data_IF_769809874208
#
_entry.id   IF_769809874208
#
_cell.length_a   1.000
_cell.length_b   1.000
_cell.length_c   1.000
_cell.angle_alpha   90.00
_cell.angle_beta   90.00
_cell.angle_gamma   90.00
#
_symmetry.space_group_name_H-M   'P 1'
#
loop_
_entity.id
_entity.type
_entity.pdbx_description
1 polymer ?
#
# COMPACT_ATOMS: atom_id res chain seq x y z
N UNK A 1 13.93 -1.24 0.36
CA UNK A 1 13.90 -0.41 -0.56
C UNK A 1 14.46 -0.52 -2.10
N UNK A 2 15.52 -1.99 -2.45
CA UNK A 2 16.03 -1.90 -4.07
C UNK A 2 14.98 -2.88 -4.62
N UNK A 3 13.84 -3.18 -3.59
CA UNK A 3 12.72 -3.58 -4.94
C UNK A 3 13.16 -5.45 -4.70
N UNK A 4 12.45 -5.78 -6.18
CA UNK A 4 12.42 -6.95 -6.82
C UNK A 4 11.21 -7.94 -6.01
N UNK A 5 10.28 -7.78 -5.24
CA UNK A 5 8.97 -8.11 -4.84
C UNK A 5 8.33 -8.63 -6.22
N UNK A 6 7.02 -9.57 -6.42
CA UNK A 6 6.61 -9.99 -7.64
C UNK A 6 5.33 -10.26 -6.96
N UNK A 7 4.16 -9.39 -7.61
CA UNK A 7 2.33 -10.22 -7.43
C UNK A 7 1.97 -10.14 -8.98
N UNK A 8 1.62 -11.61 -8.79
CA UNK A 8 1.25 -11.90 -10.11
C UNK A 8 -0.24 -12.03 -10.09
N UNK A 9 -0.57 -11.31 -10.88
CA UNK A 9 -2.59 -10.96 -10.95
C UNK A 9 -3.17 -11.16 -12.36
N UNK A 10 -4.57 -11.44 -12.58
CA UNK A 10 -4.55 -11.29 -13.74
C UNK A 10 -4.32 -10.26 -14.70
N UNK A 11 -4.53 -9.07 -14.33
CA UNK A 11 -3.82 -8.28 -15.30
C UNK A 11 -2.54 -7.95 -15.58
N UNK A 12 -1.42 -7.98 -14.86
CA UNK A 12 -0.26 -7.48 -14.58
C UNK A 12 0.46 -8.72 -14.11
N UNK A 13 1.88 -8.79 -14.47
CA UNK A 13 2.83 -9.18 -13.41
C UNK A 13 3.68 -7.65 -13.00
N UNK A 14 3.54 -7.61 -11.36
CA UNK A 14 3.61 -6.16 -10.80
C UNK A 14 4.58 -6.48 -9.87
N UNK A 15 5.59 -5.80 -10.35
CA UNK A 15 6.93 -5.48 -10.08
C UNK A 15 7.10 -4.42 -9.04
N UNK A 16 7.86 -4.76 -7.24
CA UNK A 16 8.18 -3.80 -7.05
C UNK A 16 9.66 -3.28 -7.57
N UNK A 17 9.59 -1.86 -7.72
CA UNK A 17 10.92 -1.20 -8.44
C UNK A 17 11.96 -0.83 -7.32
N UNK A 18 13.26 -0.57 -7.81
CA UNK A 18 14.37 0.34 -6.47
C UNK A 18 13.82 1.34 -7.06
N UNK A 19 13.57 1.86 -5.24
CA UNK A 19 13.67 3.37 -4.98
C UNK A 19 14.62 3.48 -4.12
N UNK A 20 15.76 3.39 -4.15
CA UNK A 20 16.82 3.83 -3.55
C UNK A 20 17.57 4.99 -4.67
N UNK A 21 17.86 5.82 -3.96
CA UNK A 21 18.84 7.13 -4.58
C UNK A 21 19.97 6.72 -6.10
N UNK A 22 19.51 5.61 -6.44
CA UNK A 22 20.87 4.96 -7.41
C UNK A 22 20.10 5.76 -8.83
N UNK A 23 20.68 6.19 -9.35
CA UNK A 23 20.52 7.10 -11.15
C UNK A 23 20.43 5.51 -11.65
N UNK A 24 21.04 5.09 -12.12
CA UNK A 24 20.83 3.89 -13.15
C UNK A 24 19.43 2.90 -12.94
N UNK A 25 19.32 2.32 -11.64
CA UNK A 25 17.95 1.60 -11.71
C UNK A 25 17.21 1.49 -10.63
N UNK A 26 17.76 2.85 -9.83
CA UNK A 26 16.62 3.37 -8.88
C UNK A 26 16.02 5.19 -9.29
N UNK A 27 15.37 5.77 -7.92
CA UNK A 27 14.88 7.11 -8.54
C UNK A 27 15.80 7.96 -8.29
N UNK A 28 17.25 7.95 -8.19
CA UNK A 28 18.24 8.65 -8.35
C UNK A 28 18.12 10.29 -9.46
N UNK A 29 17.71 9.95 -10.55
CA UNK A 29 17.34 10.77 -11.81
C UNK A 29 16.23 11.12 -11.35
N UNK A 30 15.14 10.78 -10.63
CA UNK A 30 13.67 11.28 -10.85
C UNK A 30 14.04 12.58 -9.83
N UNK A 31 13.02 13.62 -10.37
CA UNK A 31 12.77 15.05 -9.29
C UNK A 31 12.00 14.69 -8.22
N UNK A 32 11.98 15.31 -7.08
CA UNK A 32 10.91 14.69 -5.99
C UNK A 32 9.40 15.13 -6.75
N UNK A 33 9.39 16.14 -7.27
CA UNK A 33 8.01 16.50 -7.82
C UNK A 33 7.38 15.29 -8.63
N UNK A 34 8.55 14.07 -9.49
CA UNK A 34 7.84 13.64 -10.10
C UNK A 34 7.75 11.93 -9.18
N UNK A 35 8.03 12.07 -8.20
CA UNK A 35 7.95 10.82 -7.13
C UNK A 35 7.02 11.28 -6.33
N UNK A 36 6.44 12.26 -6.07
CA UNK A 36 5.73 13.16 -5.00
C UNK A 36 4.35 12.64 -6.21
N UNK A 37 4.13 13.06 -7.85
CA UNK A 37 2.87 12.47 -8.45
C UNK A 37 2.77 11.28 -8.81
N UNK A 38 3.98 9.97 -8.60
CA UNK A 38 3.63 8.73 -8.10
C UNK A 38 2.82 8.34 -7.34
N UNK A 39 3.33 9.25 -6.09
CA UNK A 39 2.63 8.67 -5.15
C UNK A 39 1.21 9.61 -4.83
N UNK A 40 0.88 10.37 -5.38
CA UNK A 40 -0.05 10.97 -5.21
C UNK A 40 -1.28 10.49 -5.66
N UNK A 41 -1.23 10.24 -7.58
CA UNK A 41 -1.71 10.53 -8.44
C UNK A 41 -1.42 8.86 -8.88
N UNK A 42 -0.48 8.21 -9.07
CA UNK A 42 -0.40 6.72 -9.35
C UNK A 42 0.37 7.13 -11.14
N UNK A 43 0.96 8.01 -11.30
CA UNK A 43 1.73 8.58 -12.45
C UNK A 43 3.00 8.31 -12.69
N UNK A 44 3.56 7.80 -13.45
CA UNK A 44 5.19 7.59 -13.18
C UNK A 44 5.78 8.67 -13.98
N UNK A 45 7.28 8.64 -13.75
CA UNK A 45 7.95 9.74 -14.88
C UNK A 45 7.71 9.96 -15.94
N UNK A 46 7.70 8.89 -16.76
CA UNK A 46 7.45 8.69 -18.14
C UNK A 46 6.13 8.54 -18.69
N UNK A 47 4.93 9.39 -17.47
CA UNK A 47 3.35 9.14 -17.76
C UNK A 47 2.91 8.12 -18.20
N UNK A 48 3.00 6.82 -17.76
CA UNK A 48 2.45 5.55 -17.36
C UNK A 48 1.84 5.61 -15.92
N UNK A 49 0.52 4.77 -16.06
CA UNK A 49 -0.08 4.52 -14.79
C UNK A 49 0.47 3.54 -14.26
N UNK A 50 0.72 3.88 -12.68
CA UNK A 50 0.86 2.67 -11.73
C UNK A 50 -0.31 2.11 -11.02
N UNK A 51 0.00 0.87 -10.93
CA UNK A 51 -1.20 0.00 -10.53
C UNK A 51 -1.74 0.52 -9.05
N UNK A 52 -2.67 1.23 -8.44
CA UNK A 52 -2.57 1.80 -7.01
C UNK A 52 -3.12 1.22 -6.22
N UNK A 53 -1.72 0.37 -6.03
CA UNK A 53 -1.81 -0.56 -4.78
C UNK A 53 -1.82 -0.06 -3.32
N UNK A 54 -1.20 0.58 -3.48
CA UNK A 54 -0.80 1.44 -2.02
C UNK A 54 -1.67 2.74 -2.06
N UNK A 55 -2.64 3.15 -1.30
CA UNK A 55 -3.14 4.40 -1.05
C UNK A 55 -2.49 5.83 -0.58
N UNK A 56 -1.36 6.21 -1.32
CA UNK A 56 -0.56 7.43 -0.53
C UNK A 56 -1.35 8.69 -1.03
N UNK A 57 -2.45 8.46 -1.83
CA UNK A 57 -2.96 10.09 -2.13
C UNK A 57 -3.54 10.97 -1.15
N UNK A 58 -3.79 10.79 -0.14
CA UNK A 58 -4.13 11.42 1.21
C UNK A 58 -3.50 11.82 2.17
N UNK A 59 -2.07 11.46 1.70
CA UNK A 59 -1.29 11.88 3.04
C UNK A 59 -0.73 13.26 2.80
N UNK A 60 -0.44 13.90 3.81
CA UNK A 60 -0.36 15.45 4.17
C UNK A 60 1.02 15.88 3.50
N UNK A 61 1.32 17.04 2.38
CA UNK A 61 2.50 17.49 2.45
C UNK A 61 3.16 17.34 3.31
N UNK A 62 3.81 17.55 4.10
CA UNK A 62 4.99 17.22 5.25
C UNK A 62 5.40 15.63 5.35
N UNK A 63 3.77 15.22 5.02
CA UNK A 63 4.69 13.50 5.53
C UNK A 63 4.87 13.39 4.02
N UNK A 64 4.39 13.98 2.80
CA UNK A 64 5.37 13.38 1.45
C UNK A 64 6.56 13.60 1.14
N UNK A 65 6.78 14.89 1.97
CA UNK A 65 8.54 15.72 2.07
C UNK A 65 9.11 15.27 3.28
N UNK A 66 8.17 14.54 3.79
CA UNK A 66 9.68 13.79 5.02
C UNK A 66 9.70 12.19 4.15
N UNK A 67 9.03 11.50 3.77
CA UNK A 67 9.16 10.08 2.74
C UNK A 67 10.05 10.22 1.95
N UNK A 68 10.15 11.56 1.37
CA UNK A 68 11.14 11.93 0.05
C UNK A 68 12.13 12.11 0.60
N UNK A 69 12.41 12.73 1.62
CA UNK A 69 13.81 13.08 2.60
C UNK A 69 14.45 11.78 3.05
N UNK A 70 13.50 10.98 3.71
CA UNK A 70 14.14 9.48 4.10
C UNK A 70 14.72 8.84 2.71
N UNK A 71 13.54 8.31 1.95
CA UNK A 71 14.66 8.16 0.36
C UNK A 71 15.89 8.39 0.32
N UNK A 72 16.00 9.49 0.00
CA UNK A 72 17.34 10.32 -0.32
C UNK A 72 18.25 10.19 0.12
N UNK A 73 17.65 9.76 1.69
CA UNK A 73 19.11 9.86 2.62
C UNK A 73 19.54 8.30 2.21
N UNK A 74 18.83 7.75 2.05
CA UNK A 74 19.42 6.37 1.45
C UNK A 74 20.61 5.91 0.54
N UNK A 75 21.47 4.66 1.16
CA UNK A 75 22.54 4.65 -0.10
C UNK A 75 21.91 4.32 -1.35
N UNK A 76 22.59 4.45 -2.28
CA UNK A 76 22.49 4.30 -3.68
C UNK A 76 22.47 2.90 -3.50
N UNK A 77 21.36 2.02 -4.24
CA UNK A 77 22.27 0.44 -4.38
C UNK A 77 21.80 0.32 -6.02
N UNK A 78 22.58 -0.51 -6.74
CA UNK A 78 22.27 -0.61 -8.08
C UNK A 78 21.87 -2.45 -8.04
N UNK A 79 20.60 -2.27 -8.33
CA UNK A 79 19.66 -2.86 -8.58
C UNK A 79 18.49 -3.41 -9.31
N UNK A 80 18.81 -4.08 -10.67
CA UNK A 80 17.93 -4.26 -11.44
C UNK A 80 16.77 -4.62 -11.59
N UNK A 81 15.43 -4.55 -11.22
CA UNK A 81 14.24 -4.80 -10.96
C UNK A 81 13.76 -5.41 -12.79
N UNK A 82 13.42 -6.09 -12.94
CA UNK A 82 12.03 -6.16 -14.31
C UNK A 82 11.08 -5.22 -14.26
N UNK A 83 10.83 -4.34 -15.30
CA UNK A 83 9.43 -3.36 -15.18
C UNK A 83 8.00 -4.40 -14.99
N UNK A 84 6.76 -4.05 -14.60
CA UNK A 84 5.68 -4.39 -14.34
C UNK A 84 5.85 -4.38 -15.92
N UNK A 85 4.90 -5.90 -16.03
CA UNK A 85 4.66 -6.11 -17.56
C UNK A 85 2.82 -6.60 -17.34
N UNK A 86 1.97 -5.60 -18.13
CA UNK A 86 0.63 -5.92 -18.72
C UNK A 86 0.86 -7.10 -19.52
N UNK A 87 -0.53 -7.89 -18.78
CA UNK A 87 -0.87 -9.14 -19.77
C UNK A 87 -1.80 -8.84 -20.75
N UNK A 88 -2.40 -9.17 -21.71
CA UNK A 88 -3.39 -9.05 -22.56
C UNK A 88 -4.10 -8.79 -22.20
N UNK A 89 -4.97 -8.56 -21.00
CA UNK A 89 -6.43 -8.44 -19.90
C UNK A 89 -6.10 -6.82 -19.87
N UNK A 90 -5.06 -6.61 -18.96
CA UNK A 90 -4.04 -5.54 -18.37
C UNK A 90 -3.91 -4.33 -19.63
N UNK A 91 -3.52 -4.70 -21.15
CA UNK A 91 -3.53 -4.15 -21.91
C UNK A 91 -4.76 -3.37 -22.75
N UNK A 92 -5.82 -4.35 -22.39
CA UNK A 92 -6.99 -3.83 -22.95
C UNK A 92 -7.61 -3.08 -22.02
N UNK A 93 -7.67 -3.37 -20.64
CA UNK A 93 -8.47 -2.53 -20.05
C UNK A 93 -7.48 -1.20 -19.47
N UNK A 94 -6.34 -1.14 -19.83
CA UNK A 94 -5.73 -0.11 -20.56
C UNK A 94 -6.26 1.05 -21.66
N UNK A 95 -6.40 0.33 -22.83
CA UNK A 95 -6.78 0.67 -23.81
C UNK A 95 -8.39 1.58 -23.89
N UNK A 96 -8.94 0.36 -23.16
CA UNK A 96 -9.98 1.41 -23.04
C UNK A 96 -10.60 1.75 -21.86
N UNK A 97 -9.69 2.45 -21.31
CA UNK A 97 -9.49 3.67 -19.98
C UNK A 97 -10.03 2.87 -18.82
N UNK A 98 -10.34 1.84 -18.91
CA UNK A 98 -10.85 0.93 -17.19
C UNK A 98 -9.57 1.16 -16.10
N UNK A 99 -8.47 1.36 -16.56
CA UNK A 99 -7.46 1.43 -15.74
C UNK A 99 -7.14 3.14 -15.73
N UNK A 100 -7.40 3.47 -15.10
CA UNK A 100 -7.18 4.88 -14.51
C UNK A 100 -6.13 5.57 -13.53
N UNK A 101 -5.04 6.77 -13.97
CA UNK A 101 -4.65 7.50 -12.75
C UNK A 101 -5.27 7.86 -11.20
N UNK A 102 -5.29 7.31 -10.23
CA UNK A 102 -5.95 7.69 -8.99
C UNK A 102 -5.42 8.97 -8.24
N UNK A 103 -5.97 9.74 -8.15
CA UNK A 103 -5.60 10.87 -7.41
C UNK A 103 -6.52 10.86 -5.91
N UNK A 104 -6.17 12.32 -5.06
CA UNK A 104 -6.93 12.70 -3.59
C UNK A 104 -8.35 13.02 -3.95
N UNK A 105 -9.23 12.19 -3.16
CA UNK A 105 -10.45 12.32 -3.27
C UNK A 105 -10.92 13.81 -2.43
N UNK A 106 -9.82 14.54 -1.95
CA UNK A 106 -9.73 15.68 -1.63
C UNK A 106 -8.68 16.36 -1.41
N UNK A 107 -8.71 17.38 -1.54
CA UNK A 107 -7.45 18.49 -1.37
C UNK A 107 -6.58 17.76 0.00
N UNK A 108 -5.12 17.66 -0.41
CA UNK A 108 -4.58 16.76 0.68
C UNK A 108 -4.35 17.95 1.92
N UNK A 109 -4.12 17.72 3.31
CA UNK A 109 -3.66 19.13 4.18
C UNK A 109 -2.23 19.09 3.55
N UNK A 110 -1.47 20.30 4.13
CA UNK A 110 -0.43 20.82 4.30
C UNK A 110 0.28 20.08 5.17
N UNK A 111 -0.03 19.90 6.39
CA UNK A 111 0.29 19.20 7.84
C UNK A 111 -0.80 18.32 8.35
N UNK A 112 -0.46 17.26 9.30
CA UNK A 112 -1.34 16.59 10.35
C UNK A 112 -0.74 16.65 11.09
N UNK A 113 -1.66 17.32 12.36
CA UNK A 113 -1.04 17.39 14.12
C UNK A 113 -0.91 15.77 14.51
N UNK A 114 -0.02 15.08 14.84
CA UNK A 114 0.54 14.23 15.88
C UNK A 114 -0.35 14.09 17.23
N UNK A 115 -1.17 13.83 17.30
CA UNK A 115 -1.65 13.71 18.71
C UNK A 115 -2.53 12.34 19.31
N UNK A 116 -3.83 12.25 20.19
CA UNK A 116 -4.42 10.75 20.48
C UNK A 116 -5.56 11.12 19.86
N UNK A 117 -5.91 12.56 19.33
CA UNK A 117 -7.51 12.32 18.75
C UNK A 117 -8.10 11.37 17.53
N UNK A 118 -8.95 10.89 17.84
CA UNK A 118 -9.94 9.95 16.75
C UNK A 118 -9.35 10.43 14.73
N UNK A 119 -9.06 11.90 14.82
CA UNK A 119 -9.05 12.10 13.47
C UNK A 119 -7.63 12.15 13.11
N UNK A 120 -6.72 12.48 14.40
CA UNK A 120 -5.43 11.51 13.70
C UNK A 120 -5.06 10.22 13.48
N UNK A 121 -5.79 9.19 14.32
CA UNK A 121 -6.04 7.79 14.24
C UNK A 121 -6.65 7.80 12.37
N UNK A 122 -7.92 8.07 12.40
CA UNK A 122 -8.22 7.68 10.90
C UNK A 122 -7.16 8.30 10.09
N UNK A 123 -6.59 9.29 10.07
CA UNK A 123 -5.37 9.83 9.07
C UNK A 123 -4.34 8.06 9.05
N UNK A 124 -3.93 8.00 10.46
CA UNK A 124 -2.82 6.82 10.13
C UNK A 124 -3.21 5.73 9.58
N UNK A 125 -4.36 5.31 9.88
CA UNK A 125 -5.26 3.77 9.52
C UNK A 125 -5.62 4.07 8.00
N UNK A 126 -6.20 4.98 7.70
CA UNK A 126 -6.16 5.20 6.27
C UNK A 126 -5.29 5.58 5.14
N UNK A 127 -4.59 6.33 5.53
CA UNK A 127 -3.20 6.98 4.80
C UNK A 127 -1.85 6.23 5.09
N UNK A 128 -1.58 6.46 6.77
CA UNK A 128 -0.04 6.44 6.66
C UNK A 128 0.21 5.30 6.83
N UNK A 129 -0.57 3.84 7.23
CA UNK A 129 -0.18 2.48 7.69
C UNK A 129 -1.53 1.96 6.61
N UNK A 130 -2.01 2.42 5.83
CA UNK A 130 -2.77 1.81 5.00
C UNK A 130 -2.94 0.66 5.63
N UNK A 131 -3.98 0.27 6.78
CA UNK A 131 -4.65 -0.54 7.22
C UNK A 131 -6.41 -1.16 6.13
N UNK A 132 -6.73 -0.08 5.73
CA UNK A 132 -7.91 -0.04 4.82
C UNK A 132 -7.19 -0.61 3.61
N UNK A 133 -6.41 -0.67 3.16
CA UNK A 133 -5.93 -1.25 1.60
C UNK A 133 -5.96 -2.80 1.61
N UNK A 134 -5.28 -3.21 3.11
CA UNK A 134 -5.38 -4.83 3.43
C UNK A 134 -6.86 -5.25 4.01
N UNK A 135 -7.51 -4.61 5.05
CA UNK A 135 -8.75 -5.01 5.62
C UNK A 135 -9.96 -4.81 5.00
N UNK A 136 -10.15 -4.27 4.03
CA UNK A 136 -11.36 -4.12 3.11
C UNK A 136 -11.13 -4.86 1.88
N UNK A 137 -12.23 -6.04 1.89
CA UNK A 137 -12.32 -6.62 0.81
C UNK A 137 -12.26 -6.39 -0.86
N UNK A 138 -11.79 -7.16 -2.12
CA UNK A 138 -12.09 -5.78 -3.48
C UNK A 138 -11.97 -7.28 -4.03
N UNK A 139 -12.94 -6.54 -5.22
CA UNK A 139 -12.70 -7.48 -6.13
C UNK A 139 -11.61 -7.46 -6.93
N UNK A 140 -11.30 -8.40 -7.38
CA UNK A 140 -9.74 -8.38 -7.86
C UNK A 140 -9.90 -7.86 -9.57
N UNK A 141 -11.00 -8.31 -9.99
CA UNK A 141 -11.12 -7.83 -11.55
C UNK A 141 -11.34 -6.02 -11.81
N UNK A 142 -12.01 -5.73 -10.66
CA UNK A 142 -12.33 -4.48 -11.19
C UNK A 142 -11.81 -2.99 -10.02
N UNK A 143 -10.61 -3.97 -8.66
CA UNK A 143 -10.43 -3.05 -8.07
C UNK A 143 -11.35 -2.37 -7.36
N UNK A 144 -12.57 -2.62 -7.32
CA UNK A 144 -13.62 -1.93 -6.24
C UNK A 144 -13.59 -2.43 -4.69
N UNK A 145 -13.69 -1.96 -3.86
CA UNK A 145 -13.86 -2.32 -2.74
C UNK A 145 -15.33 -3.07 -2.74
N UNK A 146 -15.53 -4.87 -1.44
CA UNK A 146 -16.63 -5.26 -1.29
C UNK A 146 -16.89 -5.41 0.07
N UNK A 147 -18.26 -4.55 0.78
CA UNK A 147 -18.53 -4.03 1.62
C UNK A 147 -18.22 -3.04 2.44
N UNK A 148 -17.81 -3.34 3.97
CA UNK A 148 -17.65 -1.88 4.48
C UNK A 148 -16.10 -2.14 4.84
N UNK A 149 -15.32 -0.64 5.17
CA UNK A 149 -14.09 -0.68 5.61
C UNK A 149 -13.83 -1.51 6.26
N UNK A 150 -12.17 -1.90 6.85
CA UNK A 150 -11.57 -2.38 8.03
C UNK A 150 -12.86 -4.54 7.95
N UNK A 151 -13.78 -4.51 7.55
CA UNK A 151 -14.25 -5.80 7.47
C UNK A 151 -13.43 -7.20 6.94
N UNK A 152 -12.26 -6.60 6.99
CA UNK A 152 -11.43 -7.44 6.09
C UNK A 152 -11.90 -8.74 4.68
N UNK A 153 -11.48 -9.71 4.77
CA UNK A 153 -12.06 -10.34 3.55
C UNK A 153 -11.23 -10.72 2.48
N UNK A 154 -10.27 -9.89 1.96
CA UNK A 154 -9.12 -9.91 1.11
C UNK A 154 -8.07 -10.93 1.36
N UNK A 155 -8.33 -11.73 -0.11
CA UNK A 155 -7.80 -13.09 0.01
C UNK A 155 -6.30 -12.65 -0.34
N UNK A 156 -5.22 -13.19 -0.24
CA UNK A 156 -4.02 -13.51 -0.16
C UNK A 156 -3.20 -14.85 -1.10
N UNK A 157 -3.41 -14.86 -2.46
CA UNK A 157 -2.47 -16.57 -2.52
C UNK A 157 -1.65 -17.09 -2.00
N UNK A 158 -1.10 -17.89 -2.01
CA UNK A 158 0.33 -18.41 -1.61
C UNK A 158 1.27 -18.12 -3.09
N UNK A 159 2.51 -17.46 -2.11
CA UNK A 159 3.67 -16.95 -2.77
C UNK A 159 4.82 -17.43 -2.53
N UNK A 160 6.04 -17.37 -2.90
CA UNK A 160 7.20 -17.11 -2.36
C UNK A 160 7.74 -16.69 -1.41
N UNK A 161 6.88 -16.06 -1.32
CA UNK A 161 7.38 -14.85 0.26
C UNK A 161 6.32 -15.37 1.17
N UNK A 162 5.27 -15.76 1.01
CA UNK A 162 4.35 -16.38 1.76
C UNK A 162 4.96 -17.83 2.49
N UNK A 163 5.85 -18.38 1.86
CA UNK A 163 5.95 -19.91 2.10
C UNK A 163 5.88 -20.90 1.60
N UNK A 164 4.29 -20.68 0.51
CA UNK A 164 3.21 -21.37 -0.16
C UNK A 164 2.28 -21.28 0.94
N UNK A 165 1.86 -20.34 1.97
CA UNK A 165 0.58 -20.20 2.86
C UNK A 165 -0.16 -18.97 1.81
N UNK A 166 -1.69 -19.58 2.10
CA UNK A 166 -2.60 -18.38 1.58
C UNK A 166 -2.77 -17.60 2.91
N UNK A 167 -3.60 -16.49 3.17
CA UNK A 167 -4.39 -16.12 4.00
C UNK A 167 -5.58 -14.85 3.73
N UNK A 168 -6.22 -14.65 4.31
CA UNK A 168 -7.66 -13.54 4.37
C UNK A 168 -7.18 -12.95 5.27
N UNK A 169 -7.33 -11.65 4.92
CA UNK A 169 -7.30 -11.08 5.96
C UNK A 169 -8.01 -10.31 7.08
N UNK A 170 -8.33 -10.64 8.49
CA UNK A 170 -9.43 -10.68 9.40
C UNK A 170 -10.07 -9.41 9.64
N UNK A 171 -11.21 -9.38 9.90
CA UNK A 171 -12.37 -8.02 10.47
C UNK A 171 -11.26 -7.30 11.53
N UNK A 172 -10.89 -6.15 11.18
CA UNK A 172 -10.49 -5.59 12.48
C UNK A 172 -11.16 -4.51 13.07
N UNK A 173 -12.03 -5.00 13.12
CA UNK A 173 -13.72 -3.27 13.56
C UNK A 173 -13.72 -4.03 14.45
N UNK A 174 -14.80 -3.43 15.90
CA UNK A 174 -15.09 -3.67 17.22
C UNK A 174 -16.53 -4.30 16.45
N UNK A 175 -16.75 -5.34 15.61
CA UNK A 175 -17.72 -6.32 15.18
C UNK A 175 -17.94 -7.22 16.30
N UNK A 176 -18.55 -7.70 17.04
CA UNK A 176 -19.02 -8.84 18.53
C UNK A 176 -18.69 -10.02 17.97
N UNK A 177 -19.42 -10.24 16.74
CA UNK A 177 -19.49 -11.43 15.99
C UNK A 177 -18.10 -11.96 15.23
N UNK A 178 -17.73 -10.88 14.12
CA UNK A 178 -16.73 -11.60 13.22
C UNK A 178 -15.31 -10.47 13.60
N UNK A 179 -15.41 -9.40 14.34
CA UNK A 179 -14.49 -8.72 14.58
C UNK A 179 -12.97 -8.86 15.47
N UNK A 180 -12.16 -9.19 15.08
CA UNK A 180 -11.04 -9.94 16.10
C UNK A 180 -10.60 -8.55 17.39
N UNK A 181 -10.85 -6.80 16.82
CA UNK A 181 -10.77 -6.66 17.79
C UNK A 181 -11.71 -5.91 19.24
N UNK A 182 -12.89 -6.91 18.59
CA UNK A 182 -13.83 -6.71 19.60
C UNK A 182 -13.80 -7.18 21.10
N UNK A 183 -12.91 -7.69 21.20
CA UNK A 183 -11.99 -8.28 22.72
C UNK A 183 -11.48 -7.82 22.91
N UNK A 184 -10.54 -6.67 22.51
CA UNK A 184 -9.06 -6.08 22.56
C UNK A 184 -9.23 -5.01 23.16
N UNK A 185 -8.92 -4.56 24.60
CA UNK A 185 -8.46 -3.71 24.84
C UNK A 185 -7.26 -2.36 24.73
N UNK A 186 -6.90 -1.54 25.02
CA UNK A 186 -5.82 -0.56 24.23
C UNK A 186 -4.39 -1.20 24.88
N UNK A 187 -4.30 -2.09 25.84
CA UNK A 187 -3.10 -2.33 25.82
C UNK A 187 -2.84 -3.61 24.73
N UNK A 188 -3.83 -4.46 24.98
CA UNK A 188 -3.55 -5.58 24.11
C UNK A 188 -3.50 -5.26 22.47
N UNK A 189 -3.95 -4.16 22.21
CA UNK A 189 -3.81 -3.65 20.57
C UNK A 189 -2.19 -3.09 20.87
N UNK A 190 -1.94 -2.64 21.48
CA UNK A 190 -0.49 -1.89 21.91
C UNK A 190 0.36 -2.68 21.79
N UNK A 191 0.32 -3.81 22.50
CA UNK A 191 0.98 -4.78 22.50
C UNK A 191 1.22 -6.01 20.82
N UNK A 192 0.06 -6.43 20.50
CA UNK A 192 0.19 -6.56 19.28
C UNK A 192 0.76 -6.10 18.00
N UNK A 193 0.64 -4.91 18.40
CA UNK A 193 1.70 -3.67 16.97
C UNK A 193 3.30 -4.21 17.55
N UNK A 194 3.61 -3.75 18.68
CA UNK A 194 4.48 -4.01 18.72
C UNK A 194 5.31 -5.35 19.21
N UNK A 195 4.77 -6.47 19.42
CA UNK A 195 5.26 -7.94 19.14
C UNK A 195 5.06 -8.56 17.90
N UNK A 196 3.79 -8.30 17.04
CA UNK A 196 3.88 -8.79 15.57
C UNK A 196 3.12 -9.94 15.92
N UNK A 197 2.53 -10.17 17.07
CA UNK A 197 1.80 -11.43 17.04
C UNK A 197 0.25 -11.97 17.12
N UNK A 198 -0.40 -12.35 16.65
CA UNK A 198 -2.09 -12.75 16.95
C UNK A 198 -2.43 -13.19 18.17
N UNK A 199 -3.39 -13.63 18.43
CA UNK A 199 -3.80 -14.18 19.94
C UNK A 199 -3.36 -14.92 20.27
N UNK A 200 -3.60 -15.63 19.41
CA UNK A 200 -2.77 -17.44 19.33
C UNK A 200 -1.46 -18.15 19.41
N UNK A 201 -0.71 -17.11 19.21
CA UNK A 201 1.14 -16.95 19.07
C UNK A 201 1.57 -16.94 18.09
N UNK A 202 0.75 -17.39 16.91
CA UNK A 202 0.65 -17.26 15.34
C UNK A 202 1.56 -15.98 15.42
N UNK A 203 2.55 -15.72 14.07
CA UNK A 203 2.94 -14.30 13.82
C UNK A 203 1.94 -13.78 12.81
N UNK A 204 2.06 -12.34 12.81
CA UNK A 204 1.38 -11.68 11.69
C UNK A 204 2.32 -12.19 10.31
N UNK A 205 2.42 -12.60 9.08
CA UNK A 205 2.96 -12.68 8.17
C UNK A 205 3.36 -11.28 7.68
N UNK A 206 4.10 -10.83 7.81
CA UNK A 206 4.92 -9.56 6.81
C UNK A 206 5.57 -10.10 5.74
#
# INVERSE_FOLDING_TARGET
LIGGWELCIPPADVRAPNITPDKETGIGNMSDGEIARAMRYSVQHDGKILLPFMPFQELSDDDVVAILSFLRSRPAVKNIVPKTEYKFLGKALLALGAIKPVGPNKTPKKSVVKDTTFEYGEYIANSVANCVGCHTNRDMKTGKNIGPPFAGGLYFPPDKYSNGFSFVTPNITPDKETGIMAQWDQTTFVNRFKAGRIHYGSHMPW
#
